data_IF_288783524082
#
_entry.id   IF_288783524082
#
_cell.length_a   1.000
_cell.length_b   1.000
_cell.length_c   1.000
_cell.angle_alpha   90.00
_cell.angle_beta   90.00
_cell.angle_gamma   90.00
#
_symmetry.space_group_name_H-M   'P 1'
#
loop_
_entity.id
_entity.type
_entity.pdbx_description
1 polymer ?
#
# COMPACT_ATOMS: atom_id res chain seq x y z
N UNK A 1 -7.26 -10.51 -25.49
CA UNK A 1 -7.81 -10.94 -24.34
C UNK A 1 -6.94 -10.65 -23.13
N UNK A 2 -7.48 -9.69 -22.12
CA UNK A 2 -6.90 -9.11 -21.16
C UNK A 2 -6.61 -10.34 -20.38
N UNK A 3 -5.04 -10.42 -19.90
CA UNK A 3 -4.58 -11.27 -18.48
C UNK A 3 -5.05 -10.92 -17.40
N UNK A 4 -6.27 -11.78 -16.45
CA UNK A 4 -6.62 -10.89 -15.54
C UNK A 4 -6.72 -11.89 -13.96
N UNK A 5 -5.84 -11.97 -13.25
CA UNK A 5 -5.76 -12.69 -12.36
C UNK A 5 -6.53 -11.93 -11.18
N UNK A 6 -7.28 -13.09 -9.83
CA UNK A 6 -8.26 -12.70 -9.07
C UNK A 6 -7.64 -13.33 -7.90
N UNK A 7 -6.95 -12.82 -6.96
CA UNK A 7 -6.64 -13.14 -5.57
C UNK A 7 -8.32 -13.15 -4.51
N UNK A 8 -8.22 -14.07 -4.03
CA UNK A 8 -9.33 -14.11 -3.22
C UNK A 8 -9.20 -14.17 -1.56
N UNK A 9 -10.05 -13.68 -0.85
CA UNK A 9 -9.90 -13.26 0.88
C UNK A 9 -8.81 -14.86 1.29
N UNK A 10 -9.50 -15.76 0.98
CA UNK A 10 -8.29 -16.95 0.89
C UNK A 10 -6.63 -17.47 0.78
N UNK A 11 -6.46 -16.48 -0.09
CA UNK A 11 -5.22 -16.22 -0.74
C UNK A 11 -5.14 -16.88 -1.92
N UNK A 12 -6.02 -17.96 -2.55
CA UNK A 12 -6.05 -18.25 -3.83
C UNK A 12 -6.55 -17.95 -4.66
N UNK A 13 -5.76 -18.29 -5.85
CA UNK A 13 -5.66 -17.41 -7.42
C UNK A 13 -6.58 -17.65 -8.00
N UNK A 14 -7.05 -17.14 -9.31
CA UNK A 14 -8.01 -17.47 -9.91
C UNK A 14 -7.56 -16.85 -11.17
N UNK A 15 -6.98 -17.40 -12.31
CA UNK A 15 -6.66 -17.07 -13.46
C UNK A 15 -7.59 -16.86 -14.55
N UNK A 16 -7.13 -15.67 -15.68
CA UNK A 16 -8.32 -15.59 -16.71
C UNK A 16 -9.67 -15.59 -16.61
N UNK A 17 -9.72 -14.42 -15.55
CA UNK A 17 -10.53 -13.62 -15.00
C UNK A 17 -11.44 -13.06 -16.39
N UNK A 18 -12.72 -13.01 -16.33
CA UNK A 18 -13.78 -11.95 -17.49
C UNK A 18 -13.38 -10.68 -17.09
N UNK A 19 -13.30 -9.25 -17.97
CA UNK A 19 -13.36 -7.98 -18.00
C UNK A 19 -14.62 -7.89 -17.25
N UNK A 20 -16.16 -8.20 -17.70
CA UNK A 20 -16.98 -7.69 -17.39
C UNK A 20 -17.28 -8.16 -15.67
N UNK A 21 -16.73 -9.20 -14.83
CA UNK A 21 -16.72 -9.65 -13.44
C UNK A 21 -15.32 -8.49 -12.47
N UNK A 22 -14.70 -8.28 -13.32
CA UNK A 22 -13.47 -6.93 -12.44
C UNK A 22 -14.18 -6.68 -11.27
N UNK A 23 -15.08 -5.65 -11.40
CA UNK A 23 -16.01 -4.58 -10.33
C UNK A 23 -16.80 -5.23 -9.79
N UNK A 24 -17.00 -6.51 -10.03
CA UNK A 24 -18.11 -7.51 -9.34
C UNK A 24 -17.12 -8.53 -7.75
N UNK A 25 -15.77 -8.51 -8.38
CA UNK A 25 -14.83 -9.09 -7.97
C UNK A 25 -14.67 -8.47 -6.67
N UNK A 26 -14.06 -7.06 -7.55
CA UNK A 26 -12.89 -5.93 -6.12
C UNK A 26 -14.31 -5.36 -5.19
N UNK A 27 -15.64 -4.72 -5.46
CA UNK A 27 -16.34 -4.73 -4.73
C UNK A 27 -16.81 -5.87 -3.63
N UNK A 28 -16.60 -7.55 -3.85
CA UNK A 28 -16.81 -8.08 -2.97
C UNK A 28 -15.40 -8.20 -2.20
N UNK A 29 -14.50 -7.70 -2.32
CA UNK A 29 -13.05 -7.67 -1.68
C UNK A 29 -12.35 -8.37 -2.59
N UNK A 30 -12.35 -9.06 -3.74
CA UNK A 30 -11.24 -9.60 -4.20
C UNK A 30 -10.07 -8.57 -5.03
N UNK A 31 -8.96 -8.97 -4.84
CA UNK A 31 -7.73 -8.09 -5.54
C UNK A 31 -7.43 -8.85 -6.80
N UNK A 32 -7.98 -7.66 -7.97
CA UNK A 32 -7.58 -8.38 -9.01
C UNK A 32 -6.36 -7.65 -9.72
N UNK A 33 -5.65 -8.52 -10.28
CA UNK A 33 -4.14 -8.11 -11.07
C UNK A 33 -4.61 -8.29 -12.64
N UNK A 34 -4.51 -6.67 -13.49
CA UNK A 34 -4.66 -6.94 -14.51
C UNK A 34 -2.60 -7.53 -15.17
N UNK A 35 -2.16 -8.30 -15.08
CA UNK A 35 -0.81 -8.82 -16.10
C UNK A 35 -0.57 -8.11 -17.36
N UNK A 36 0.55 -7.18 -17.34
CA UNK A 36 1.21 -6.45 -18.10
C UNK A 36 0.21 -5.51 -18.44
N UNK A 37 -0.72 -4.57 -17.73
CA UNK A 37 -1.61 -3.84 -17.82
C UNK A 37 -1.20 -2.59 -18.60
N UNK A 38 -0.54 -2.15 -18.36
CA UNK A 38 0.47 -1.25 -18.92
C UNK A 38 1.08 -1.21 -20.16
N UNK A 39 1.24 -2.62 -20.45
CA UNK A 39 1.30 -2.77 -22.12
C UNK A 39 0.09 -2.81 -22.73
N UNK A 40 -0.65 -3.33 -22.48
CA UNK A 40 -1.80 -3.47 -23.12
C UNK A 40 -2.75 -2.03 -23.46
N UNK A 41 -2.27 -1.00 -21.92
CA UNK A 41 -2.93 0.31 -22.51
C UNK A 41 -1.64 0.84 -23.32
N UNK A 42 -0.30 0.55 -23.50
CA UNK A 42 0.39 1.13 -23.92
C UNK A 42 1.18 2.55 -23.39
N UNK A 43 1.02 2.42 -22.40
CA UNK A 43 1.86 3.40 -21.00
C UNK A 43 3.17 3.03 -20.40
N UNK A 44 3.62 1.74 -20.40
CA UNK A 44 5.13 1.37 -20.00
C UNK A 44 5.59 2.25 -20.11
N UNK A 45 6.23 2.35 -21.35
CA UNK A 45 7.55 2.96 -21.55
C UNK A 45 7.66 4.30 -21.56
N UNK A 46 6.39 5.19 -21.47
CA UNK A 46 5.96 6.68 -21.18
C UNK A 46 5.71 6.69 -19.90
N UNK A 47 5.49 5.37 -18.77
CA UNK A 47 5.38 5.70 -17.30
C UNK A 47 6.90 5.39 -16.97
N UNK A 48 7.90 4.83 -17.36
CA UNK A 48 9.29 4.82 -17.62
C UNK A 48 10.33 5.97 -17.77
N UNK A 49 9.82 6.60 -18.74
CA UNK A 49 10.17 7.84 -19.12
C UNK A 49 10.20 9.08 -18.19
N UNK A 50 8.91 9.00 -17.76
CA UNK A 50 8.45 9.88 -16.34
C UNK A 50 9.35 10.20 -15.37
N UNK A 51 9.57 9.06 -14.90
CA UNK A 51 10.50 8.71 -14.16
C UNK A 51 12.14 8.96 -14.33
N UNK A 52 12.80 8.48 -15.43
CA UNK A 52 13.63 9.00 -16.10
C UNK A 52 13.74 10.83 -16.52
N UNK A 53 12.95 11.26 -17.13
CA UNK A 53 13.18 12.61 -17.19
C UNK A 53 13.03 13.11 -15.83
N UNK A 54 12.19 12.93 -14.81
CA UNK A 54 12.24 13.65 -13.46
C UNK A 54 13.52 13.38 -12.82
N UNK A 55 14.24 12.25 -12.86
CA UNK A 55 15.97 12.21 -12.60
C UNK A 55 16.67 12.87 -13.40
N UNK A 56 16.63 13.34 -14.64
CA UNK A 56 17.38 13.94 -15.35
C UNK A 56 17.06 15.47 -14.94
N UNK A 57 16.01 15.99 -15.12
CA UNK A 57 15.61 17.55 -14.43
C UNK A 57 16.48 17.67 -12.79
N UNK A 58 16.88 16.52 -12.31
CA UNK A 58 17.28 16.95 -10.93
C UNK A 58 18.74 16.26 -10.39
N UNK A 59 19.12 15.41 -11.25
CA UNK A 59 20.41 15.07 -11.30
C UNK A 59 21.49 14.70 -12.24
N UNK A 60 20.81 15.05 -13.40
CA UNK A 60 21.93 15.40 -14.57
C UNK A 60 21.44 13.88 -15.38
N UNK A 61 21.96 14.23 -16.48
CA UNK A 61 21.74 13.22 -17.82
C UNK A 61 22.39 11.78 -17.63
N UNK A 62 23.67 12.18 -16.90
CA UNK A 62 24.35 10.64 -16.72
C UNK A 62 23.46 9.63 -16.04
N UNK A 63 23.56 10.26 -14.62
CA UNK A 63 22.37 9.66 -13.90
C UNK A 63 20.59 9.43 -14.17
N UNK A 64 20.40 9.52 -15.47
CA UNK A 64 19.26 9.45 -16.17
C UNK A 64 19.64 7.77 -17.20
N UNK A 65 20.38 8.51 -17.56
CA UNK A 65 21.08 6.85 -18.60
C UNK A 65 21.62 5.73 -17.54
N UNK A 66 22.22 6.34 -16.49
CA UNK A 66 22.50 5.06 -15.57
C UNK A 66 21.16 4.16 -15.26
N UNK A 67 20.38 5.05 -14.37
CA UNK A 67 18.88 4.36 -14.25
C UNK A 67 18.44 3.67 -15.36
N UNK A 68 18.22 4.20 -16.84
CA UNK A 68 17.66 3.58 -17.60
C UNK A 68 18.06 2.19 -18.09
N UNK A 69 19.60 2.49 -18.10
CA UNK A 69 20.17 0.89 -18.37
C UNK A 69 20.21 0.26 -17.44
N UNK A 70 19.94 0.89 -15.99
CA UNK A 70 20.07 -0.24 -14.78
C UNK A 70 18.83 -0.88 -14.58
N UNK A 71 17.86 -0.33 -15.14
CA UNK A 71 16.32 0.05 -14.43
C UNK A 71 16.09 0.64 -13.06
N UNK A 72 14.54 0.93 -13.28
CA UNK A 72 14.01 1.87 -12.49
C UNK A 72 14.35 1.49 -10.74
N UNK A 73 14.46 0.07 -10.55
CA UNK A 73 14.75 -0.71 -9.39
C UNK A 73 15.85 -0.29 -8.61
N UNK A 74 16.90 -0.05 -9.59
CA UNK A 74 18.19 0.27 -9.25
C UNK A 74 18.07 2.20 -9.16
N UNK A 75 17.22 2.88 -9.13
CA UNK A 75 17.36 4.36 -9.22
C UNK A 75 18.30 5.17 -7.36
N UNK A 76 18.06 4.17 -6.55
CA UNK A 76 18.86 4.54 -5.30
C UNK A 76 20.56 4.26 -5.36
N UNK A 77 21.11 3.60 -6.49
CA UNK A 77 22.16 3.51 -6.86
C UNK A 77 22.85 4.97 -7.42
N UNK A 78 22.03 5.68 -8.51
CA UNK A 78 22.57 6.29 -9.10
C UNK A 78 21.68 7.78 -8.84
N UNK A 79 20.93 7.61 -7.69
CA UNK A 79 20.39 9.32 -7.07
C UNK A 79 20.70 9.10 -5.95
N UNK A 80 21.21 10.32 -5.46
CA UNK A 80 21.69 10.30 -3.68
C UNK A 80 20.17 10.70 -3.45
N UNK A 81 20.48 10.49 -2.27
CA UNK A 81 19.45 10.43 -1.11
C UNK A 81 19.13 11.55 -1.32
N UNK A 82 19.58 12.84 -1.17
CA UNK A 82 18.93 13.81 -1.10
C UNK A 82 18.06 14.86 -2.40
N UNK A 83 18.54 14.08 -3.50
CA UNK A 83 17.81 14.41 -4.70
C UNK A 83 16.56 13.54 -4.31
N UNK A 84 16.17 13.01 -3.74
CA UNK A 84 15.13 11.95 -4.13
C UNK A 84 13.80 12.42 -3.87
N UNK A 85 13.81 13.63 -2.83
CA UNK A 85 12.59 14.51 -2.67
C UNK A 85 12.33 14.68 -3.93
N UNK A 86 13.33 15.43 -4.23
CA UNK A 86 13.32 16.84 -5.53
C UNK A 86 12.49 15.55 -6.82
N UNK A 87 13.04 14.80 -6.40
CA UNK A 87 12.85 13.59 -8.00
C UNK A 87 11.62 13.16 -8.11
N UNK A 88 11.34 12.90 -6.60
CA UNK A 88 9.46 12.31 -6.16
C UNK A 88 8.70 13.65 -6.64
N UNK A 89 8.84 14.83 -6.62
CA UNK A 89 8.00 16.23 -6.66
C UNK A 89 8.19 16.33 -7.84
N UNK A 90 9.32 15.76 -8.75
CA UNK A 90 9.49 16.26 -10.44
C UNK A 90 8.21 15.53 -11.17
N UNK A 91 8.43 14.21 -10.53
CA UNK A 91 7.12 13.26 -11.12
C UNK A 91 5.90 13.20 -10.75
N UNK A 92 5.63 13.70 -9.46
CA UNK A 92 4.30 14.21 -8.64
C UNK A 92 3.86 15.39 -10.17
N UNK A 93 4.54 16.17 -10.33
CA UNK A 93 3.59 17.31 -11.16
C UNK A 93 3.45 16.63 -12.60
N UNK A 94 4.16 15.78 -13.37
CA UNK A 94 3.97 15.11 -14.50
C UNK A 94 2.92 14.44 -14.42
N UNK A 95 2.58 13.32 -12.77
CA UNK A 95 1.89 12.79 -13.02
C UNK A 95 0.17 12.90 -12.88
N UNK A 96 0.41 14.19 -11.66
CA UNK A 96 -1.12 15.10 -11.99
C UNK A 96 -1.67 15.64 -13.47
N UNK A 97 -0.81 15.53 -14.14
CA UNK A 97 -1.60 16.60 -15.70
C UNK A 97 -1.86 15.22 -16.33
N UNK A 98 -0.95 13.90 -16.16
CA UNK A 98 -1.49 13.26 -17.50
C UNK A 98 -2.40 11.46 -16.96
N UNK A 99 -2.42 11.19 -15.52
CA UNK A 99 -2.35 10.27 -14.54
C UNK A 99 -4.01 9.93 -14.88
N UNK A 100 -4.59 10.76 -14.61
CA UNK A 100 -6.14 10.83 -14.29
C UNK A 100 -6.91 10.67 -15.70
N UNK A 101 -6.22 11.16 -16.65
CA UNK A 101 -6.08 10.30 -17.94
C UNK A 101 -6.14 8.68 -17.98
N UNK A 102 -4.86 8.61 -17.69
CA UNK A 102 -5.00 6.90 -17.77
C UNK A 102 -5.70 6.14 -16.90
N UNK A 103 -5.82 6.67 -15.59
CA UNK A 103 -6.67 6.01 -14.44
C UNK A 103 -8.47 5.84 -15.37
N UNK A 104 -8.95 6.66 -16.37
CA UNK A 104 -10.09 6.78 -16.89
C UNK A 104 -10.27 6.20 -17.80
N UNK A 105 -9.00 5.82 -18.97
CA UNK A 105 -8.72 4.58 -19.56
C UNK A 105 -8.77 3.03 -19.07
N UNK A 106 -8.19 2.97 -18.14
CA UNK A 106 -7.97 1.73 -17.30
C UNK A 106 -9.24 1.31 -17.07
N UNK A 107 -10.03 2.05 -16.61
CA UNK A 107 -11.43 1.78 -15.98
C UNK A 107 -12.36 1.09 -17.12
N UNK A 108 -12.46 1.72 -17.82
CA UNK A 108 -12.99 1.65 -19.62
C UNK A 108 -12.84 0.81 -19.87
N UNK A 109 -11.23 0.60 -20.30
CA UNK A 109 -11.07 -1.02 -20.44
C UNK A 109 -11.28 -2.00 -19.85
N UNK A 110 -11.53 -2.20 -18.34
CA UNK A 110 -12.22 -2.42 -17.69
C UNK A 110 -13.19 -2.92 -17.36
N UNK A 111 -14.37 -2.64 -18.23
CA UNK A 111 -15.17 -2.64 -18.74
C UNK A 111 -16.55 -1.60 -17.94
N UNK A 112 -15.88 -0.96 -17.40
CA UNK A 112 -16.63 0.62 -16.51
C UNK A 112 -17.40 0.88 -17.82
N UNK A 113 -18.47 0.96 -17.34
CA UNK A 113 -19.78 1.48 -18.51
C UNK A 113 -20.54 2.71 -17.76
N UNK A 114 -20.69 3.85 -18.47
CA UNK A 114 -21.28 5.06 -17.70
C UNK A 114 -20.52 6.23 -17.13
N UNK A 115 -21.07 7.15 -16.37
CA UNK A 115 -19.91 8.46 -16.07
C UNK A 115 -19.82 7.41 -14.41
N UNK A 116 -18.19 8.09 -14.18
CA UNK A 116 -17.76 7.42 -12.53
C UNK A 116 -16.94 8.95 -12.18
N UNK A 117 -16.22 8.55 -11.50
CA UNK A 117 -15.65 10.25 -10.64
C UNK A 117 -14.13 9.74 -10.65
N UNK A 118 -12.89 10.56 -11.33
CA UNK A 118 -11.07 10.05 -11.21
C UNK A 118 -11.33 10.72 -10.09
N UNK A 119 -9.59 10.65 -9.32
CA UNK A 119 -9.45 11.14 -8.36
C UNK A 119 -8.31 11.81 -8.90
N UNK A 120 -8.56 13.23 -8.67
CA UNK A 120 -6.78 14.12 -9.41
C UNK A 120 -5.61 13.86 -8.81
N UNK A 121 -5.18 13.09 -7.47
CA UNK A 121 -3.91 13.50 -7.19
C UNK A 121 -3.55 12.17 -7.15
N UNK A 122 -2.54 12.19 -8.52
CA UNK A 122 -1.63 10.48 -8.95
C UNK A 122 -0.49 10.74 -7.73
N UNK A 123 0.15 9.75 -7.12
CA UNK A 123 1.16 9.19 -6.17
C UNK A 123 1.89 8.45 -7.40
N UNK A 124 3.17 8.35 -6.84
CA UNK A 124 4.39 8.03 -6.91
C UNK A 124 5.28 7.52 -5.46
N UNK A 125 4.99 6.39 -5.83
CA UNK A 125 6.21 5.79 -4.22
C UNK A 125 7.54 5.43 -4.81
N UNK A 126 8.24 6.19 -4.40
CA UNK A 126 9.72 5.78 -4.19
C UNK A 126 10.47 4.89 -3.12
N UNK A 127 10.35 3.47 -3.09
CA UNK A 127 10.23 2.98 -1.38
C UNK A 127 11.74 2.09 -1.87
N UNK A 128 12.57 2.89 -1.53
CA UNK A 128 14.01 2.39 -1.74
C UNK A 128 14.39 1.13 -0.62
N UNK A 129 15.02 0.61 -0.59
CA UNK A 129 15.70 -0.77 0.51
C UNK A 129 16.01 0.02 1.64
N UNK A 130 15.48 -0.38 3.17
CA UNK A 130 14.99 0.07 4.15
C UNK A 130 16.82 0.22 4.89
N UNK A 131 17.44 -0.05 4.44
CA UNK A 131 19.15 -0.10 4.59
C UNK A 131 19.90 1.21 3.96
N UNK A 132 19.40 1.60 2.78
CA UNK A 132 19.50 2.47 1.82
C UNK A 132 19.23 3.65 2.49
N UNK A 133 17.88 3.43 2.97
CA UNK A 133 17.00 5.27 3.47
C UNK A 133 17.14 5.39 4.74
N UNK A 134 17.87 4.33 5.88
CA UNK A 134 18.19 4.77 7.15
C UNK A 134 18.48 6.26 7.27
N UNK A 135 19.56 6.56 7.07
CA UNK A 135 19.95 7.89 7.32
C UNK A 135 19.18 8.85 7.00
N UNK A 136 18.08 9.32 6.10
CA UNK A 136 17.25 9.59 5.65
C UNK A 136 15.70 9.39 6.38
N UNK A 137 15.67 8.92 7.37
CA UNK A 137 14.69 7.87 8.01
C UNK A 137 13.53 9.39 8.07
N UNK A 138 13.81 10.38 9.36
CA UNK A 138 13.43 11.14 9.53
C UNK A 138 13.13 12.19 8.23
N UNK A 139 13.76 12.69 7.58
CA UNK A 139 13.60 13.74 6.14
C UNK A 139 12.74 13.27 5.62
N UNK A 140 12.07 11.92 5.24
CA UNK A 140 11.10 11.38 4.68
C UNK A 140 9.62 11.30 5.42
N UNK A 141 9.68 11.59 6.36
CA UNK A 141 8.69 11.11 7.35
C UNK A 141 7.69 11.87 6.89
N UNK A 142 8.06 12.87 6.61
CA UNK A 142 6.75 14.07 6.07
C UNK A 142 6.03 13.04 4.86
N UNK A 143 6.68 12.37 4.30
CA UNK A 143 5.96 12.12 3.15
C UNK A 143 5.60 10.19 3.20
N UNK A 144 5.36 9.90 4.23
CA UNK A 144 4.50 8.64 4.83
C UNK A 144 3.65 8.39 3.42
N UNK A 145 3.61 6.48 3.18
CA UNK A 145 3.59 6.59 2.32
C UNK A 145 3.37 6.43 0.80
N UNK A 146 4.33 7.35 0.86
CA UNK A 146 5.07 7.65 -0.46
C UNK A 146 6.72 7.63 -0.58
N UNK A 147 7.53 7.69 0.30
CA UNK A 147 8.75 7.52 0.24
C UNK A 147 9.02 6.55 1.89
N UNK A 148 8.52 6.74 2.63
CA UNK A 148 8.28 5.77 4.08
C UNK A 148 7.55 5.38 3.93
N UNK A 149 7.56 3.75 4.71
CA UNK A 149 6.86 3.17 5.16
C UNK A 149 5.44 3.65 5.58
N UNK A 150 3.80 3.32 5.56
CA UNK A 150 2.98 2.98 5.73
C UNK A 150 1.96 2.04 6.84
N UNK A 151 2.27 2.54 8.18
CA UNK A 151 1.60 0.67 8.66
C UNK A 151 0.13 0.68 8.65
N UNK A 152 -0.35 -0.22 8.86
CA UNK A 152 -1.65 -0.81 8.46
C UNK A 152 -3.19 0.40 8.70
N UNK A 153 -3.85 0.45 7.89
CA UNK A 153 -5.12 1.53 8.06
C UNK A 153 -5.79 1.02 6.73
N UNK A 154 -7.05 1.59 7.02
CA UNK A 154 -8.06 1.68 6.32
C UNK A 154 -7.62 3.20 5.19
N UNK A 155 -7.85 3.29 3.95
CA UNK A 155 -8.00 4.76 3.42
C UNK A 155 -8.81 5.75 3.95
N UNK A 156 -9.86 5.26 4.01
CA UNK A 156 -10.81 6.19 4.73
C UNK A 156 -10.47 6.73 5.91
N UNK A 157 -9.45 6.74 6.93
CA UNK A 157 -8.65 6.92 7.93
C UNK A 157 -8.25 8.51 7.51
N UNK A 158 -7.67 8.16 6.39
CA UNK A 158 -7.10 9.36 5.35
C UNK A 158 -8.56 10.32 4.62
N UNK A 159 -9.36 9.98 5.01
CA UNK A 159 -10.78 10.61 4.31
C UNK A 159 -10.81 10.64 3.34
N UNK A 160 -10.06 9.15 2.27
CA UNK A 160 -10.46 8.90 1.60
C UNK A 160 -12.05 8.10 1.12
N UNK A 161 -12.78 8.48 -0.37
CA UNK A 161 -14.39 7.38 0.18
C UNK A 161 -13.91 6.10 0.70
N UNK A 162 -15.08 5.55 0.79
CA UNK A 162 -15.63 4.40 1.33
C UNK A 162 -15.31 3.16 0.24
N UNK A 163 -16.30 4.17 -0.65
CA UNK A 163 -16.35 3.63 -2.07
C UNK A 163 -15.24 3.23 -3.34
N UNK A 164 -14.09 4.25 -2.63
CA UNK A 164 -13.33 4.60 -3.70
C UNK A 164 -12.80 3.09 -3.69
N UNK A 165 -12.20 2.90 -5.53
CA UNK A 165 -11.37 1.56 -5.99
C UNK A 165 -10.20 2.26 -6.47
N UNK A 166 -9.20 1.70 -5.91
CA UNK A 166 -7.51 1.86 -6.06
C UNK A 166 -7.16 1.09 -7.13
N UNK A 167 -6.06 1.84 -8.10
CA UNK A 167 -5.18 1.25 -8.54
C UNK A 167 -3.55 1.34 -8.47
N UNK A 168 -3.23 0.44 -8.18
CA UNK A 168 -1.80 0.13 -7.53
C UNK A 168 -0.53 -0.34 -8.78
N UNK A 169 0.51 0.45 -9.66
CA UNK A 169 0.63 0.24 -10.76
C UNK A 169 2.54 0.04 -11.01
N UNK A 170 2.65 -1.30 -10.87
CA UNK A 170 4.45 -1.80 -10.86
C UNK A 170 5.01 -0.93 -12.15
N UNK A 171 5.69 -0.11 -11.67
CA UNK A 171 6.82 0.59 -12.89
C UNK A 171 7.97 -0.14 -12.49
N UNK A 172 8.43 -0.59 -11.25
CA UNK A 172 9.60 -1.66 -11.23
C UNK A 172 8.93 -3.04 -10.55
N UNK A 173 9.44 -3.55 -10.51
CA UNK A 173 9.15 -5.34 -10.14
C UNK A 173 8.95 -5.24 -8.35
N UNK A 174 7.92 -6.09 -8.07
CA UNK A 174 7.37 -5.68 -6.75
C UNK A 174 7.39 -7.53 -6.41
N UNK A 175 7.59 -7.69 -4.82
CA UNK A 175 7.71 -8.95 -4.14
C UNK A 175 7.23 -8.73 -3.24
N UNK A 176 6.97 -9.94 -2.26
CA UNK A 176 6.64 -10.42 -0.99
C UNK A 176 7.49 -9.51 -0.02
N UNK A 177 8.70 -9.00 -0.29
CA UNK A 177 9.77 -8.45 0.95
C UNK A 177 9.84 -7.27 0.41
N UNK A 178 9.07 -6.26 -0.88
CA UNK A 178 8.76 -5.05 -0.98
C UNK A 178 7.43 -4.69 -1.09
N UNK A 179 6.48 -5.30 -1.30
CA UNK A 179 5.06 -4.86 -1.81
C UNK A 179 4.12 -4.59 -0.97
N UNK A 180 2.90 -4.59 -1.48
CA UNK A 180 1.95 -4.31 -0.24
C UNK A 180 1.22 -5.64 0.67
N UNK A 181 0.71 -4.97 1.74
CA UNK A 181 0.42 -6.40 2.50
C UNK A 181 -0.99 -6.02 2.85
N UNK A 182 -1.77 -6.90 2.14
CA UNK A 182 -3.73 -6.76 2.37
C UNK A 182 -3.60 -7.79 3.70
N UNK A 183 -5.08 -7.28 4.18
CA UNK A 183 -5.23 -8.36 5.39
C UNK A 183 -6.88 -8.87 5.60
N UNK A 184 -6.86 -10.36 5.08
CA UNK A 184 -8.19 -10.44 4.23
C UNK A 184 -9.60 -10.35 5.43
N UNK A 185 -8.64 -11.09 6.56
CA UNK A 185 -9.32 -11.23 7.82
C UNK A 185 -10.55 -10.01 8.26
N UNK A 186 -9.86 -8.78 8.10
CA UNK A 186 -10.30 -7.35 8.16
C UNK A 186 -11.39 -6.83 7.38
N UNK A 187 -11.45 -7.49 6.18
CA UNK A 187 -12.26 -7.07 5.39
C UNK A 187 -13.61 -6.92 5.54
N UNK A 188 -14.31 -6.19 5.32
CA UNK A 188 -15.24 -5.28 6.00
C UNK A 188 -15.71 -4.69 7.58
N UNK A 189 -14.31 -4.91 8.25
CA UNK A 189 -14.39 -4.46 9.34
C UNK A 189 -13.67 -3.19 9.39
N UNK A 190 -14.06 -2.55 10.93
CA UNK A 190 -13.66 -0.98 11.14
C UNK A 190 -13.13 -0.77 12.56
N UNK A 191 -11.75 -1.53 11.86
CA UNK A 191 -11.05 -1.69 13.60
C UNK A 191 -10.99 -0.30 14.26
N UNK A 192 -11.02 -0.30 15.80
CA UNK A 192 -11.07 1.14 17.01
C UNK A 192 -9.43 1.23 16.69
N UNK A 193 -9.61 2.69 16.99
CA UNK A 193 -8.77 3.14 17.03
C UNK A 193 -8.32 4.22 17.98
N UNK A 194 -6.73 4.10 18.40
CA UNK A 194 -6.58 5.06 19.77
C UNK A 194 -5.31 6.04 19.82
N UNK A 195 -5.05 7.49 19.55
CA UNK A 195 -4.37 7.96 19.57
C UNK A 195 -4.26 8.33 18.04
N UNK A 196 -4.78 7.96 16.97
CA UNK A 196 -4.57 7.70 15.71
C UNK A 196 -4.28 6.85 14.83
N UNK A 197 -3.84 5.71 16.00
CA UNK A 197 -3.46 4.39 15.34
C UNK A 197 -4.81 3.19 16.03
N UNK A 198 -4.49 1.95 15.15
CA UNK A 198 -5.11 1.05 15.36
C UNK A 198 -5.03 0.00 17.03
N UNK A 199 -6.32 0.03 17.57
CA UNK A 199 -5.61 -0.45 19.39
C UNK A 199 -4.97 -1.51 18.93
N UNK A 200 -3.75 -1.21 19.89
CA UNK A 200 -2.55 -2.38 20.29
C UNK A 200 -3.02 -3.88 20.14
N UNK A 201 -4.69 -4.12 20.67
CA UNK A 201 -5.47 -5.70 20.74
C UNK A 201 -5.93 -5.91 19.65
N UNK A 202 -5.73 -4.91 18.59
CA UNK A 202 -6.64 -6.04 17.60
C UNK A 202 -5.81 -6.68 16.86
N UNK A 203 -6.28 -7.81 16.45
CA UNK A 203 -5.64 -8.78 15.19
C UNK A 203 -5.77 -8.51 14.57
N UNK A 204 -4.86 -8.80 12.95
CA UNK A 204 -4.72 -7.92 11.91
C UNK A 204 -4.93 -9.57 10.88
N UNK A 205 -4.60 -11.16 11.16
CA UNK A 205 -4.27 -12.29 10.63
C UNK A 205 -3.17 -12.05 9.82
N UNK A 206 -3.65 -13.25 9.03
CA UNK A 206 -1.94 -13.32 8.02
C UNK A 206 -2.16 -12.55 6.70
N UNK A 207 -1.66 -11.64 6.57
CA UNK A 207 -1.59 -10.84 5.27
C UNK A 207 -1.29 -11.58 4.33
N UNK A 208 -2.18 -11.03 2.89
CA UNK A 208 -1.63 -11.49 1.25
C UNK A 208 -0.79 -10.73 1.20
N UNK A 209 0.50 -10.95 0.65
CA UNK A 209 1.58 -10.48 -0.05
C UNK A 209 1.31 -10.10 -1.84
N UNK A 210 1.23 -9.38 -2.36
CA UNK A 210 1.06 -9.12 -3.61
C UNK A 210 2.26 -8.94 -4.10
N UNK A 211 2.65 -9.95 -5.44
CA UNK A 211 3.53 -9.95 -6.29
C UNK A 211 3.50 -9.38 -7.75
N UNK A 212 4.07 -8.66 -8.06
CA UNK A 212 3.69 -7.97 -9.56
C UNK A 212 4.77 -7.81 -10.57
N UNK A 213 4.54 -7.73 -11.31
CA UNK A 213 5.88 -7.66 -12.56
C UNK A 213 5.71 -6.12 -13.12
N UNK A 214 6.89 -5.73 -13.24
CA UNK A 214 7.01 -4.40 -14.46
C UNK A 214 5.47 -4.47 -15.49
N UNK A 215 4.96 -3.22 -14.98
CA UNK A 215 3.11 -2.87 -16.17
C UNK A 215 1.94 -3.67 -15.89
N UNK A 216 2.44 -4.53 -14.33
CA UNK A 216 1.11 -5.05 -13.67
C UNK A 216 0.52 -3.71 -12.95
N UNK A 217 -1.74 -3.97 -12.91
CA UNK A 217 -1.97 -2.52 -12.46
C UNK A 217 -2.84 -3.77 -11.61
N UNK A 218 -2.67 -3.88 -9.94
CA UNK A 218 -3.16 -4.24 -9.33
C UNK A 218 -4.47 -3.26 -9.01
N UNK A 219 -5.73 -4.03 -9.09
CA UNK A 219 -6.73 -3.29 -8.68
C UNK A 219 -7.66 -3.86 -7.24
N UNK A 220 -8.03 -3.02 -6.68
CA UNK A 220 -8.88 -2.66 -5.04
C UNK A 220 -9.45 -1.71 -4.40
N UNK A 221 -10.74 -2.57 -3.63
CA UNK A 221 -11.27 -1.59 -2.92
C UNK A 221 -10.70 -0.80 -1.27
N UNK A 222 -10.97 0.41 -1.81
CA UNK A 222 -10.29 1.12 -0.15
C UNK A 222 -10.69 1.01 1.46
N UNK A 223 -11.55 -0.15 1.10
CA UNK A 223 -11.91 -0.59 2.26
C UNK A 223 -10.61 -1.94 2.93
N UNK A 224 -9.95 -2.67 2.21
CA UNK A 224 -9.11 -3.31 2.59
C UNK A 224 -8.35 -2.38 3.23
N UNK A 225 -8.51 -3.48 4.69
CA UNK A 225 -6.59 -2.86 5.20
C UNK A 225 -5.75 -3.29 4.86
N UNK A 226 -4.72 -2.94 4.75
CA UNK A 226 -3.62 -2.66 3.91
C UNK A 226 -2.12 -1.84 4.84
N UNK A 227 -1.11 -2.50 4.47
CA UNK A 227 0.60 -1.52 4.50
C UNK A 227 1.54 -2.20 3.75
N UNK A 228 2.17 -0.63 3.57
CA UNK A 228 3.73 -1.25 3.09
C UNK A 228 4.59 -2.25 3.85
N UNK A 229 4.76 -3.11 3.33
CA UNK A 229 5.80 -3.89 2.99
C UNK A 229 6.86 -3.40 4.15
N UNK A 230 8.33 -3.15 5.05
CA UNK A 230 9.48 -3.14 5.08
C UNK A 230 10.28 -3.49 3.74
N UNK A 231 10.74 -2.97 3.28
CA UNK A 231 11.75 -3.44 1.51
C UNK A 231 12.90 -3.72 2.17
N UNK A 232 12.98 -5.16 2.40
CA UNK A 232 13.92 -5.77 2.79
C UNK A 232 15.23 -6.10 1.36
N UNK A 233 14.53 -6.00 0.33
CA UNK A 233 15.52 -6.18 -1.08
C UNK A 233 16.70 -5.17 -1.40
N UNK A 234 17.09 -5.81 -2.18
CA UNK A 234 18.05 -4.78 -2.85
C UNK A 234 17.55 -3.98 -3.83
N UNK A 235 16.16 -3.55 -4.06
CA UNK A 235 15.66 -3.21 -5.25
C UNK A 235 14.33 -1.89 -4.99
N UNK A 236 14.98 -0.87 -5.14
CA UNK A 236 13.79 0.25 -5.17
C UNK A 236 12.44 -0.29 -5.76
N UNK A 237 11.47 0.03 -4.79
CA UNK A 237 9.90 -0.16 -5.15
C UNK A 237 9.62 0.68 -5.85
N UNK A 238 9.25 1.08 -6.99
CA UNK A 238 8.72 2.40 -7.89
C UNK A 238 7.06 1.61 -8.82
N UNK A 239 6.32 2.64 -7.73
CA UNK A 239 4.89 2.35 -8.11
C UNK A 239 3.99 3.01 -8.37
N UNK A 240 3.00 3.05 -8.79
CA UNK A 240 2.16 4.75 -9.50
C UNK A 240 0.92 4.35 -8.38
N UNK A 241 0.18 5.15 -7.77
CA UNK A 241 -1.08 5.03 -7.26
C UNK A 241 -2.17 5.97 -7.83
N UNK A 242 -3.45 5.79 -8.03
CA UNK A 242 -4.42 6.89 -8.73
C UNK A 242 -5.61 6.05 -8.01
N UNK A 243 -6.82 6.56 -7.92
CA UNK A 243 -8.41 5.49 -7.79
C UNK A 243 -9.60 6.55 -8.33
N UNK A 244 -10.63 5.63 -8.23
CA UNK A 244 -11.99 6.23 -9.04
C UNK A 244 -13.30 5.56 -7.66
N UNK A 245 -14.17 6.27 -8.05
CA UNK A 245 -15.45 5.84 -6.91
C UNK A 245 -16.47 6.08 -8.41
N UNK A 246 -16.70 4.28 -8.62
CA UNK A 246 -18.07 3.93 -9.59
C UNK A 246 -19.13 5.20 -9.61
N UNK A 247 -19.69 4.98 -8.06
CA UNK A 247 -20.37 6.43 -7.74
C UNK A 247 -19.97 7.52 -7.32
N UNK A 248 -21.05 8.33 -7.03
CA UNK A 248 -20.59 9.72 -6.30
C UNK A 248 -20.00 9.68 -4.88
N UNK A 249 -18.37 9.73 -4.82
CA UNK A 249 -17.65 9.97 -3.27
C UNK A 249 -18.34 10.06 -2.29
N UNK A 250 -18.28 9.02 -1.37
CA UNK A 250 -18.84 8.92 -0.13
C UNK A 250 -18.29 8.76 0.96
N UNK A 251 -17.73 9.97 1.13
CA UNK A 251 -16.38 10.54 2.55
C UNK A 251 -17.16 10.26 3.90
N UNK A 252 -15.82 9.69 4.91
CA UNK A 252 -16.19 9.94 5.77
C UNK A 252 -16.55 11.17 6.34
N UNK A 253 -15.68 12.12 5.98
CA UNK A 253 -15.69 14.04 6.76
C UNK A 253 -15.87 14.58 5.15
N UNK A 254 -17.63 14.45 4.92
CA UNK A 254 -18.20 14.96 3.81
C UNK A 254 -17.82 16.44 4.03
N UNK A 255 -16.83 17.33 4.42
CA UNK A 255 -16.58 19.02 4.77
C UNK A 255 -15.51 18.96 4.28
N UNK A 256 -14.52 17.80 4.10
CA UNK A 256 -13.31 17.74 3.43
C UNK A 256 -12.88 17.13 2.08
N UNK A 257 -13.52 17.30 1.28
CA UNK A 257 -13.82 16.54 -0.01
C UNK A 257 -12.56 16.56 -0.70
N UNK A 258 -12.42 15.20 -1.20
CA UNK A 258 -11.55 15.29 -2.00
C UNK A 258 -11.55 15.57 -3.50
N UNK A 259 -10.58 16.42 -4.48
CA UNK A 259 -10.60 16.66 -5.55
C UNK A 259 -11.17 15.32 -6.96
N UNK A 260 -12.01 15.47 -7.35
CA UNK A 260 -12.13 14.30 -8.59
C UNK A 260 -12.85 14.94 -9.45
N UNK A 261 -12.29 14.37 -10.53
CA UNK A 261 -12.87 14.76 -11.89
C UNK A 261 -14.02 13.68 -12.58
N UNK A 262 -15.12 14.35 -13.19
CA UNK A 262 -16.14 13.20 -13.93
C UNK A 262 -15.41 12.36 -14.71
N UNK A 263 -15.81 11.57 -14.95
CA UNK A 263 -15.10 10.53 -16.16
C UNK A 263 -15.10 11.22 -17.55
N UNK A 264 -16.22 11.96 -17.61
CA UNK A 264 -16.45 12.97 -18.86
C UNK A 264 -15.76 13.71 -19.71
N UNK A 265 -14.86 13.81 -18.09
CA UNK A 265 -13.62 14.95 -18.25
C UNK A 265 -12.66 14.42 -19.42
N UNK A 266 -12.58 13.35 -19.79
CA UNK A 266 -11.58 12.48 -20.49
C UNK A 266 -11.86 11.99 -21.73
N UNK A 267 -11.67 12.28 -22.54
CA UNK A 267 -11.82 11.81 -23.93
C UNK A 267 -12.27 10.18 -23.80
N UNK A 268 -12.77 9.26 -24.68
CA UNK A 268 -13.32 8.13 -24.66
C UNK A 268 -11.91 7.54 -25.52
N UNK A 269 -11.87 8.17 -26.73
CA UNK A 269 -10.58 7.82 -27.51
C UNK A 269 -9.23 8.58 -27.56
N UNK A 270 -9.00 7.94 -26.58
CA UNK A 270 -7.50 9.13 -25.92
C UNK A 270 -6.56 7.98 -27.01
N UNK A 271 -5.36 8.19 -27.64
CA UNK A 271 -4.46 7.85 -28.12
C UNK A 271 -3.25 7.78 -27.03
N UNK A 272 -3.63 6.17 -26.39
CA UNK A 272 -2.69 6.19 -24.84
C UNK A 272 -1.46 6.23 -25.49
N UNK A 273 -1.01 6.12 -26.84
CA UNK A 273 0.82 5.48 -27.19
C UNK A 273 1.65 7.20 -26.97
N UNK A 274 1.13 8.09 -26.44
CA UNK A 274 1.61 9.42 -26.15
C UNK A 274 1.22 10.31 -24.99
N UNK A 275 0.26 9.92 -24.19
CA UNK A 275 -0.20 10.54 -23.28
C UNK A 275 0.52 11.62 -22.42
N UNK A 276 1.58 10.77 -22.10
CA UNK A 276 2.86 11.41 -21.30
C UNK A 276 3.42 12.04 -22.00
N UNK A 277 3.91 12.20 -23.25
CA UNK A 277 4.19 12.69 -24.06
C UNK A 277 3.58 14.42 -24.29
N UNK A 278 2.17 14.50 -24.04
CA UNK A 278 1.80 15.24 -24.52
C UNK A 278 2.06 16.64 -23.58
N UNK A 279 1.67 17.74 -24.13
CA UNK A 279 1.68 19.31 -23.26
C UNK A 279 0.73 19.43 -22.35
N UNK A 280 0.87 19.83 -21.10
CA UNK A 280 -0.73 20.00 -20.27
C UNK A 280 -1.20 19.02 -19.56
N UNK A 281 -2.18 19.61 -19.37
CA UNK A 281 -3.26 18.40 -18.23
C UNK A 281 -4.36 17.65 -19.90
N UNK A 282 -4.30 16.55 -19.80
CA UNK A 282 -5.28 15.97 -20.67
C UNK A 282 -7.02 15.48 -20.07
N UNK A 283 -7.57 16.44 -20.67
CA UNK A 283 -8.75 16.41 -20.59
C UNK A 283 -9.38 17.75 -20.38
N UNK A 284 -10.38 17.89 -19.87
CA UNK A 284 -10.88 19.03 -19.14
C UNK A 284 -10.90 19.73 -17.77
N UNK A 285 -10.30 20.26 -17.69
CA UNK A 285 -9.86 20.64 -16.19
C UNK A 285 -11.14 21.05 -15.30
N UNK A 286 -12.00 21.97 -16.09
CA UNK A 286 -13.09 22.43 -15.51
C UNK A 286 -14.25 21.44 -15.14
N UNK A 287 -14.33 20.08 -15.48
CA UNK A 287 -15.13 19.16 -15.37
C UNK A 287 -15.14 18.31 -14.13
N UNK A 288 -14.95 18.68 -12.76
CA UNK A 288 -14.81 18.62 -11.52
C UNK A 288 -16.07 18.03 -11.05
N UNK A 289 -16.59 17.16 -9.80
CA UNK A 289 -17.18 17.25 -8.75
C UNK A 289 -17.55 18.38 -7.90
N UNK A 290 -18.37 19.02 -7.87
CA UNK A 290 -18.47 19.73 -6.82
C UNK A 290 -18.94 18.52 -5.78
N UNK A 291 -18.29 18.81 -4.99
CA UNK A 291 -19.07 18.30 -3.35
C UNK A 291 -18.63 18.80 -2.32
N UNK A 292 -19.48 19.00 -0.80
CA UNK A 292 -19.59 19.35 0.27
C UNK A 292 -19.91 20.91 0.73
N UNK A 293 -20.29 21.04 1.69
CA UNK A 293 -20.73 22.46 2.37
C UNK A 293 -19.51 23.36 1.88
N UNK A 294 -19.95 24.92 1.84
CA UNK A 294 -18.73 25.93 1.98
C UNK A 294 -17.82 25.48 2.75
N UNK A 295 -16.46 25.71 2.70
CA UNK A 295 -15.64 25.98 4.12
C UNK A 295 -16.26 26.96 5.61
N UNK A 296 -16.95 27.68 4.83
CA UNK A 296 -16.97 28.90 5.80
C UNK A 296 -18.01 28.55 6.68
N UNK A 297 -19.29 27.65 5.74
CA UNK A 297 -20.48 26.87 6.60
C UNK A 297 -20.08 26.60 7.00
N UNK A 298 -19.30 24.81 6.82
CA UNK A 298 -19.06 24.01 7.77
C UNK A 298 -18.33 24.07 9.11
N UNK A 299 -17.16 25.45 8.48
CA UNK A 299 -16.51 26.17 9.90
C UNK A 299 -17.51 26.43 11.33
N UNK A 300 -18.59 27.20 10.99
CA UNK A 300 -19.89 28.09 11.49
C UNK A 300 -20.81 26.43 12.47
N UNK A 301 -20.90 26.04 11.92
CA UNK A 301 -21.80 24.43 11.62
C UNK A 301 -20.98 23.58 12.99
N UNK A 302 -19.51 23.48 12.48
CA UNK A 302 -18.76 22.39 13.64
C UNK A 302 -18.95 23.09 15.08
N UNK A 303 -18.26 24.59 15.11
CA UNK A 303 -18.04 25.38 16.24
C UNK A 303 -19.85 25.22 16.92
N UNK A 304 -20.88 25.14 16.30
CA UNK A 304 -22.35 24.95 17.05
C UNK A 304 -22.59 23.31 17.10
N UNK A 305 -21.37 22.35 17.07
CA UNK A 305 -21.52 21.00 17.58
C UNK A 305 -22.30 20.11 16.72
N UNK A 306 -21.93 20.76 15.02
CA UNK A 306 -22.83 19.55 14.09
C UNK A 306 -21.19 18.60 13.86
N UNK A 307 -21.48 17.34 13.96
CA UNK A 307 -20.14 16.76 13.57
C UNK A 307 -21.03 15.79 11.57
N UNK A 308 -20.42 16.44 10.65
CA UNK A 308 -20.41 15.92 9.46
C UNK A 308 -19.59 14.69 9.50
N UNK A 309 -19.25 13.75 10.22
CA UNK A 309 -18.39 12.68 9.67
C UNK A 309 -19.23 11.49 10.62
N UNK A 310 -18.89 10.43 8.96
CA UNK A 310 -19.72 9.74 9.35
C UNK A 310 -18.68 8.46 9.00
N UNK A 311 -18.12 7.87 10.02
CA UNK A 311 -17.31 6.98 9.87
C UNK A 311 -17.92 5.30 9.74
N UNK A 312 -17.39 4.21 9.10
CA UNK A 312 -18.31 3.40 9.55
C UNK A 312 -17.76 2.89 11.05
N UNK A 313 -19.45 1.97 11.46
CA UNK A 313 -19.33 1.38 12.88
C UNK A 313 -18.07 0.49 13.17
N UNK A 314 -17.41 0.89 14.30
CA UNK A 314 -16.46 0.13 14.88
C UNK A 314 -16.88 -1.33 14.62
N UNK A 315 -15.97 -2.26 14.51
CA UNK A 315 -15.61 -3.46 14.68
C UNK A 315 -14.91 -3.95 15.49
N UNK A 316 -14.51 -5.08 16.49
CA UNK A 316 -13.15 -5.28 17.25
C UNK A 316 -13.31 -6.52 16.61
N UNK A 317 -11.99 -6.67 16.42
CA UNK A 317 -11.24 -7.89 16.42
C UNK A 317 -10.25 -8.45 17.29
N UNK A 318 -10.31 -8.09 18.38
CA UNK A 318 -9.42 -7.97 19.45
C UNK A 318 -9.24 -9.52 19.87
N UNK A 319 -8.03 -9.84 20.35
CA UNK A 319 -7.95 -11.05 20.78
C UNK A 319 -7.16 -11.32 22.10
N UNK A 320 -7.44 -11.63 22.85
CA UNK A 320 -7.31 -11.84 24.59
C UNK A 320 -5.73 -12.86 25.00
N UNK A 321 -4.74 -11.69 24.52
CA UNK A 321 -3.13 -12.30 24.82
C UNK A 321 -3.19 -12.71 26.25
N UNK A 322 -3.26 -13.89 26.68
CA UNK A 322 -3.19 -14.05 28.12
C UNK A 322 -2.06 -15.12 28.55
N UNK A 323 -1.21 -14.44 29.64
CA UNK A 323 0.09 -14.56 29.45
C UNK A 323 0.09 -16.20 30.14
N UNK A 324 0.97 -17.08 29.49
CA UNK A 324 1.27 -18.45 29.97
C UNK A 324 2.39 -18.64 30.55
N UNK A 325 2.38 -19.79 31.36
CA UNK A 325 3.48 -20.30 32.27
C UNK A 325 5.08 -20.53 31.70
N UNK A 326 5.67 -20.85 31.55
CA UNK A 326 7.19 -21.01 31.05
C UNK A 326 6.67 -22.99 31.71
N UNK A 327 6.56 -22.92 32.68
CA UNK A 327 6.63 -24.51 33.32
C UNK A 327 5.33 -25.38 32.35
N UNK A 328 6.10 -26.42 31.63
CA UNK A 328 5.54 -27.36 30.73
C UNK A 328 5.43 -27.25 29.32
N UNK A 329 5.57 -25.71 29.06
CA UNK A 329 5.34 -25.63 27.48
C UNK A 329 5.84 -25.80 26.61
N UNK A 330 7.24 -26.61 26.83
CA UNK A 330 7.84 -27.58 25.93
C UNK A 330 6.63 -28.89 25.74
N UNK A 331 5.75 -29.19 26.43
CA UNK A 331 4.79 -30.07 26.13
C UNK A 331 3.65 -29.73 25.19
N UNK A 332 3.67 -28.54 25.98
CA UNK A 332 1.94 -27.89 25.46
C UNK A 332 1.47 -27.42 24.16
N UNK A 333 3.12 -26.50 23.82
CA UNK A 333 2.98 -25.40 23.11
C UNK A 333 3.09 -26.21 21.19
N UNK A 334 2.01 -26.27 20.28
CA UNK A 334 2.47 -26.54 19.35
C UNK A 334 3.38 -26.10 18.13
N UNK A 335 3.59 -26.48 17.07
CA UNK A 335 4.92 -25.98 16.00
C UNK A 335 4.26 -24.58 15.93
N UNK A 336 4.87 -23.93 15.55
CA UNK A 336 4.80 -22.95 15.18
C UNK A 336 3.08 -22.09 16.01
N UNK A 337 2.75 -22.49 17.22
CA UNK A 337 2.36 -21.40 17.69
C UNK A 337 3.01 -20.14 18.75
N UNK A 338 2.65 -19.18 18.42
CA UNK A 338 2.82 -18.17 19.28
C UNK A 338 2.03 -17.67 20.85
N UNK A 339 2.76 -17.47 21.65
CA UNK A 339 2.15 -17.45 23.23
C UNK A 339 2.89 -16.21 23.57
N UNK A 340 2.12 -15.64 24.29
CA UNK A 340 2.73 -14.63 25.26
C UNK A 340 3.38 -15.11 26.75
N UNK A 341 4.43 -15.05 27.11
CA UNK A 341 4.76 -15.35 28.51
C UNK A 341 4.57 -14.26 29.61
N UNK A 342 5.18 -13.03 28.81
CA UNK A 342 4.70 -11.70 30.12
C UNK A 342 4.71 -10.27 29.12
N UNK A 343 4.30 -9.24 29.77
CA UNK A 343 4.40 -7.70 29.32
C UNK A 343 5.61 -7.43 28.00
N UNK A 344 7.20 -8.68 28.24
CA UNK A 344 7.85 -8.18 27.27
C UNK A 344 8.27 -9.47 26.20
N UNK A 345 7.59 -10.62 26.35
CA UNK A 345 8.49 -11.79 25.97
C UNK A 345 7.25 -12.55 25.40
N UNK A 346 7.57 -12.91 24.12
CA UNK A 346 6.54 -14.21 23.79
C UNK A 346 7.49 -15.88 23.53
N UNK A 347 6.61 -16.32 23.49
CA UNK A 347 7.52 -17.87 22.81
C UNK A 347 6.48 -18.92 21.99
N UNK A 348 7.53 -19.37 21.15
CA UNK A 348 7.10 -19.86 19.82
C UNK A 348 8.22 -21.36 19.54
N UNK A 349 7.05 -22.53 19.14
CA UNK A 349 7.85 -23.51 19.10
C UNK A 349 8.23 -23.79 17.67
N UNK A 350 9.68 -24.02 17.27
CA UNK A 350 10.47 -24.27 16.00
C UNK A 350 11.31 -25.20 16.08
N UNK A 351 11.23 -26.38 14.97
CA UNK A 351 11.61 -27.86 15.34
C UNK A 351 11.72 -28.39 16.42
N UNK A 352 10.70 -28.54 17.69
CA UNK A 352 10.81 -29.02 18.59
C UNK A 352 11.24 -28.01 19.85
N UNK A 353 12.07 -27.12 19.33
CA UNK A 353 12.35 -26.48 20.43
C UNK A 353 11.83 -25.37 20.67
N UNK A 354 11.18 -24.71 22.08
CA UNK A 354 10.35 -23.58 22.55
C UNK A 354 11.30 -22.47 22.29
N UNK A 355 11.82 -21.44 21.83
CA UNK A 355 12.13 -19.87 21.65
C UNK A 355 11.38 -19.27 22.19
N UNK A 356 11.68 -18.13 23.29
CA UNK A 356 11.39 -16.83 23.86
C UNK A 356 12.20 -15.88 22.89
N UNK A 357 11.13 -15.21 23.05
CA UNK A 357 11.84 -13.72 22.51
C UNK A 357 10.97 -12.52 22.74
N UNK A 358 11.56 -11.16 22.73
CA UNK A 358 11.13 -9.92 22.74
C UNK A 358 9.65 -9.54 21.93
N UNK A 359 8.95 -9.51 22.58
CA UNK A 359 7.43 -9.39 22.11
C UNK A 359 7.60 -8.14 21.26
N UNK A 360 8.21 -6.48 21.44
CA UNK A 360 8.22 -5.97 20.70
C UNK A 360 9.06 -5.88 19.43
N UNK A 361 8.31 -5.62 18.60
CA UNK A 361 9.46 -5.92 16.98
C UNK A 361 10.47 -5.10 17.06
N UNK A 362 11.66 -4.92 16.69
CA UNK A 362 13.05 -4.16 16.84
C UNK A 362 12.86 -3.38 15.79
N UNK A 363 11.86 -2.89 14.87
CA UNK A 363 11.80 -2.00 14.01
C UNK A 363 10.86 -0.61 14.31
N UNK A 364 9.33 -1.25 15.00
CA UNK A 364 8.62 0.19 15.31
C UNK A 364 7.76 -0.47 16.54
N UNK A 365 8.39 -1.14 16.87
CA UNK A 365 7.73 -1.73 18.59
C UNK A 365 6.41 -2.27 18.79
N UNK A 366 5.87 -2.74 17.27
CA UNK A 366 4.36 -3.52 16.94
C UNK A 366 4.58 -4.82 17.96
N UNK A 367 3.13 -5.43 18.38
CA UNK A 367 3.30 -6.41 19.27
C UNK A 367 3.59 -7.78 18.25
N UNK A 368 4.38 -8.93 18.68
CA UNK A 368 4.95 -9.71 17.75
C UNK A 368 3.69 -10.93 18.10
N UNK A 369 3.47 -10.91 19.00
CA UNK A 369 2.17 -11.73 19.34
C UNK A 369 1.04 -11.67 18.71
N UNK A 370 0.72 -10.59 18.15
CA UNK A 370 -0.52 -10.46 16.93
C UNK A 370 -0.04 -10.88 15.78
N UNK A 371 1.33 -11.34 15.21
CA UNK A 371 1.97 -11.87 13.91
C UNK A 371 1.60 -13.55 13.87
N UNK A 372 2.43 -14.28 13.35
CA UNK A 372 2.18 -15.66 13.04
C UNK A 372 4.15 -15.91 12.74
N UNK A 373 4.26 -17.33 13.10
CA UNK A 373 5.73 -17.83 12.69
C UNK A 373 5.48 -18.68 11.44
N UNK A 374 6.58 -18.61 10.46
CA UNK A 374 6.45 -19.42 9.27
C UNK A 374 8.15 -19.30 8.65
N UNK A 375 8.51 -21.01 8.59
CA UNK A 375 9.23 -21.39 8.17
C UNK A 375 10.78 -20.66 9.25
N UNK A 376 10.51 -20.84 10.62
CA UNK A 376 11.42 -20.27 11.53
C UNK A 376 11.48 -18.76 11.58
N UNK A 377 11.01 -17.99 11.47
CA UNK A 377 10.75 -16.77 11.41
C UNK A 377 9.43 -16.14 11.97
N UNK A 378 9.68 -15.00 13.01
CA UNK A 378 8.25 -14.27 13.12
C UNK A 378 7.81 -13.28 12.37
N UNK A 379 6.68 -12.99 11.79
CA UNK A 379 6.43 -11.77 11.17
C UNK A 379 5.73 -10.88 11.70
N UNK A 380 5.76 -9.84 11.91
CA UNK A 380 5.73 -8.57 12.20
C UNK A 380 4.33 -8.32 11.76
N UNK A 381 3.59 -7.46 12.97
CA UNK A 381 1.30 -8.15 11.74
C UNK A 381 2.01 -6.57 11.27
N UNK A 382 2.68 -5.40 11.24
CA UNK A 382 2.49 -4.47 10.93
C UNK A 382 3.24 -4.06 9.24
N UNK A 383 4.29 -4.13 9.36
CA UNK A 383 5.47 -3.99 8.01
C UNK A 383 5.85 -5.02 7.45
N UNK A 384 5.52 -6.33 8.29
CA UNK A 384 5.49 -7.78 7.40
C UNK A 384 7.30 -8.05 7.81
N UNK A 385 7.97 -7.13 8.93
CA UNK A 385 9.37 -7.58 8.68
C UNK A 385 9.40 -8.97 9.20
N UNK A 386 10.04 -10.23 8.85
CA UNK A 386 10.46 -11.48 9.01
C UNK A 386 11.56 -11.32 9.62
N UNK A 387 11.79 -12.25 11.01
CA UNK A 387 12.75 -11.95 12.00
C UNK A 387 13.48 -13.59 11.97
N UNK A 388 14.49 -14.41 11.97
CA UNK A 388 14.80 -15.70 12.70
C UNK A 388 14.06 -15.47 14.01
N UNK A 389 13.55 -16.73 14.32
CA UNK A 389 13.37 -16.81 15.91
C UNK A 389 14.45 -16.97 16.58
N UNK A 390 15.86 -18.09 16.23
CA UNK A 390 16.40 -18.76 16.29
C UNK A 390 17.60 -17.84 16.70
N UNK A 391 18.19 -16.98 15.49
CA UNK A 391 19.29 -16.37 15.33
C UNK A 391 18.72 -14.21 15.81
N UNK A 392 17.58 -13.88 16.17
CA UNK A 392 17.17 -12.86 16.15
C UNK A 392 17.15 -11.90 14.63
N UNK A 393 17.68 -12.46 13.61
CA UNK A 393 18.56 -11.63 12.60
C UNK A 393 17.03 -11.63 11.44
N UNK A 394 17.14 -10.39 10.70
CA UNK A 394 16.42 -10.25 9.60
C UNK A 394 16.84 -9.69 8.59
N UNK A 395 16.37 -9.88 6.92
CA UNK A 395 17.03 -9.74 5.63
C UNK A 395 17.58 -8.18 6.08
N UNK A 396 17.20 -7.31 7.19
CA UNK A 396 17.64 -5.72 7.44
C UNK A 396 18.72 -5.76 7.87
N UNK A 397 19.78 -4.98 7.46
CA UNK A 397 21.16 -4.95 8.39
C UNK A 397 20.89 -3.87 8.80
N UNK A 398 20.24 -2.56 9.20
CA UNK A 398 19.92 -1.48 9.83
C UNK A 398 18.65 -1.99 11.26
N UNK A 399 18.29 -3.04 11.42
CA UNK A 399 17.21 -3.43 12.51
C UNK A 399 18.16 -4.12 13.10
N UNK A 400 17.66 -3.55 14.43
CA UNK A 400 18.67 -4.45 15.42
C UNK A 400 17.83 -5.80 15.38
N UNK A 401 18.96 -6.85 15.82
CA UNK A 401 18.80 -8.10 16.07
C UNK A 401 17.54 -8.62 17.25
N UNK A 402 16.19 -9.40 17.06
CA UNK A 402 15.45 -9.42 18.13
C UNK A 402 16.51 -10.81 19.05
N UNK A 403 16.22 -10.16 20.27
CA UNK A 403 16.78 -10.70 21.66
C UNK A 403 15.91 -11.97 21.71
N UNK A 404 16.53 -13.13 21.53
CA UNK A 404 16.11 -14.62 21.20
C UNK A 404 17.16 -15.77 22.07
N UNK A 405 16.24 -16.52 23.09
CA UNK A 405 17.14 -17.65 23.67
C UNK A 405 15.62 -19.06 23.57
N UNK A 406 16.90 -20.11 23.35
CA UNK A 406 15.60 -21.34 23.68
C UNK A 406 15.69 -21.45 25.29
N UNK A 407 14.55 -22.36 25.63
CA UNK A 407 13.73 -22.33 26.74
C UNK A 407 13.29 -23.80 27.00
N UNK A 408 13.41 -24.19 28.25
CA UNK A 408 13.12 -25.80 28.50
C UNK A 408 12.11 -25.83 28.94
#
# INVERSE_FOLDING_TARGET
MFALDSIQLDGSIQSQCAVDTVMDRVNNGELVIWRRGMQDLKVMDQAVDLVLNSVRKISGSNAAEAVAKNGVENIHHHVALDDVEAVYKAARVSLAEKMPAVTAQTFRALGVDGEFYVHDASLIRLMMPFDVMKSKQQDFKKHLGKLTLHGPHHDHYQNVPVNAINTWTAIGRVDADNGMLIYPDIWGKNLPMENGEIRSDQYLGKPVAVEMDPGDILIFHSNHMHASRINTTSETRVVLTNRICLEKPDYPDSARPQKYFVSSAFPENLDMSNIFSQKGFVGNKGKTLKTGLSRGLHKIATKAGFDFRKMPKETSNSINLTPVAREGLQSSLGEGELVVLDEKTCATKVNGEVIAFRRQCPHQGADLALGFVEDGKVFCPYHGLKICVKSGESACSSINKLKAEVIA
#
